data_IF_964358500500
#
_entry.id   IF_964358500500
#
_cell.length_a   1.000
_cell.length_b   1.000
_cell.length_c   1.000
_cell.angle_alpha   90.00
_cell.angle_beta   90.00
_cell.angle_gamma   90.00
#
_symmetry.space_group_name_H-M   'P 1'
#
loop_
_entity.id
_entity.type
_entity.pdbx_description
1 polymer ?
#
# COMPACT_ATOMS: atom_id res chain seq x y z
N UNK A 1 -2.64 -12.69 6.77
CA UNK A 1 -4.09 -12.93 7.28
C UNK A 1 -4.56 -11.21 6.71
N UNK A 2 -5.83 -10.98 6.33
CA UNK A 2 -6.62 -9.86 6.07
C UNK A 2 -8.28 -9.84 6.71
N UNK A 3 -7.54 -8.81 7.98
CA UNK A 3 -9.39 -9.08 8.75
C UNK A 3 -10.53 -8.92 8.37
N UNK A 4 -10.33 -7.21 7.55
CA UNK A 4 -11.17 -6.57 6.79
C UNK A 4 -10.84 -6.03 5.15
N UNK A 5 -12.01 -5.74 4.53
CA UNK A 5 -12.26 -5.25 3.16
C UNK A 5 -11.43 -4.08 3.38
N UNK A 6 -10.82 -4.11 1.78
CA UNK A 6 -9.77 -2.92 1.05
C UNK A 6 -8.83 -2.10 2.53
N UNK A 7 -8.42 -3.68 2.88
CA UNK A 7 -6.88 -3.35 2.87
C UNK A 7 -5.86 -3.32 2.15
N UNK A 8 -4.90 -2.25 1.94
CA UNK A 8 -4.45 -2.04 0.49
C UNK A 8 -2.78 -2.07 0.51
N UNK A 9 -2.25 -2.59 -0.49
CA UNK A 9 -0.65 -2.87 -0.24
C UNK A 9 0.01 -2.47 -1.46
N UNK A 10 1.17 -1.52 -0.97
CA UNK A 10 2.37 -1.14 -2.40
C UNK A 10 3.65 -2.19 -2.65
N UNK A 11 3.53 -2.47 -3.73
CA UNK A 11 4.18 -3.94 -4.37
C UNK A 11 5.16 -3.19 -5.59
N UNK A 12 6.61 -2.95 -5.49
CA UNK A 12 7.28 -2.36 -5.79
C UNK A 12 7.63 -3.13 -7.19
N UNK A 13 8.47 -2.35 -8.00
CA UNK A 13 9.19 -3.30 -9.54
C UNK A 13 9.36 -4.78 -9.46
N UNK A 14 9.58 -5.06 -8.30
CA UNK A 14 10.38 -6.80 -8.44
C UNK A 14 9.49 -7.54 -8.26
N UNK A 15 7.76 -6.95 -7.85
CA UNK A 15 6.79 -7.36 -7.69
C UNK A 15 6.55 -7.73 -5.96
N UNK A 16 7.19 -7.53 -5.39
CA UNK A 16 7.44 -7.63 -3.63
C UNK A 16 6.58 -6.73 -3.39
N UNK A 17 5.61 -7.07 -2.16
CA UNK A 17 4.68 -6.34 -1.37
C UNK A 17 6.00 -5.55 0.09
N UNK A 18 5.93 -4.50 0.06
CA UNK A 18 6.59 -3.58 0.68
C UNK A 18 6.16 -2.73 1.60
N UNK A 19 4.88 -2.29 1.46
CA UNK A 19 4.47 -1.75 2.66
C UNK A 19 2.42 -2.29 2.62
N UNK A 20 2.02 -1.93 3.19
CA UNK A 20 0.70 -2.61 3.65
C UNK A 20 -0.29 -1.31 4.64
N UNK A 21 -1.51 -1.07 4.19
CA UNK A 21 -2.17 -0.05 4.30
C UNK A 21 -3.41 -0.80 4.89
N UNK A 22 -3.91 -0.07 6.11
CA UNK A 22 -5.27 -0.53 6.80
C UNK A 22 -6.20 0.60 5.90
N UNK A 23 -7.89 -0.46 6.23
CA UNK A 23 -8.83 -0.15 5.48
C UNK A 23 -9.04 1.24 5.40
N UNK A 24 -9.06 1.99 6.28
CA UNK A 24 -9.05 3.56 6.80
C UNK A 24 -8.23 4.36 6.04
N UNK A 25 -7.16 3.65 5.16
CA UNK A 25 -6.26 4.64 5.02
C UNK A 25 -6.93 4.93 3.85
N UNK A 26 -7.19 6.52 3.55
CA UNK A 26 -6.99 7.60 2.18
C UNK A 26 -5.93 7.16 0.99
N UNK A 27 -6.58 6.37 -0.79
CA UNK A 27 -5.25 6.07 -1.56
C UNK A 27 -4.74 7.40 -1.49
N UNK A 28 -5.27 8.87 -1.41
CA UNK A 28 -4.64 10.22 -1.88
C UNK A 28 -3.37 10.18 -1.06
N UNK A 29 -3.19 9.67 0.07
CA UNK A 29 -2.14 9.70 1.09
C UNK A 29 -1.35 9.15 1.23
N UNK A 30 -1.19 8.09 -0.01
CA UNK A 30 -0.69 7.34 -0.41
C UNK A 30 0.68 7.55 -1.36
N UNK A 31 -0.13 8.54 -1.91
CA UNK A 31 1.46 9.28 -3.01
C UNK A 31 2.73 9.20 -2.97
N UNK A 32 2.99 9.67 -1.29
CA UNK A 32 4.39 9.35 -0.99
C UNK A 32 5.05 8.49 -0.24
N UNK A 33 3.93 7.40 -0.48
CA UNK A 33 4.69 6.70 -0.08
C UNK A 33 5.14 5.98 -1.56
N UNK A 34 4.53 5.55 -2.35
CA UNK A 34 4.44 5.15 -3.61
C UNK A 34 5.75 5.68 -4.33
N UNK A 35 5.69 7.27 -4.03
CA UNK A 35 7.36 8.01 -4.41
C UNK A 35 8.58 7.35 -4.16
N UNK A 36 8.67 6.97 -3.08
CA UNK A 36 9.66 6.47 -2.78
C UNK A 36 9.73 5.02 -3.55
N UNK A 37 9.25 3.98 -4.16
CA UNK A 37 9.51 3.41 -4.92
C UNK A 37 9.56 3.26 -6.39
N UNK A 38 9.22 4.58 -6.97
CA UNK A 38 9.36 4.64 -8.56
C UNK A 38 10.95 4.38 -9.21
#
# INVERSE_FOLDING_TARGET
FIKWNFTKFIIDKNGQPVERHGPKTDPSKLVSSLEKYW
#
